data_IF_522494802151
#
_entry.id   IF_522494802151
#
_cell.length_a   1.000
_cell.length_b   1.000
_cell.length_c   1.000
_cell.angle_alpha   90.00
_cell.angle_beta   90.00
_cell.angle_gamma   90.00
#
_symmetry.space_group_name_H-M   'P 1'
#
loop_
_entity.id
_entity.type
_entity.pdbx_description
1 polymer ?
#
# COMPACT_ATOMS: atom_id res chain seq x y z
N UNK A 1 15.85 -13.67 -11.36
CA UNK A 1 17.03 -13.02 -12.05
C UNK A 1 18.10 -12.80 -10.71
N UNK A 2 18.91 -12.47 -11.12
CA UNK A 2 19.97 -11.96 -10.05
C UNK A 2 20.59 -10.51 -10.51
N UNK A 3 20.94 -9.65 -9.68
CA UNK A 3 21.54 -8.62 -10.21
C UNK A 3 23.33 -8.51 -9.97
N UNK A 4 24.17 -7.56 -10.71
CA UNK A 4 25.25 -7.88 -10.88
C UNK A 4 26.04 -7.81 -9.32
N UNK A 5 25.33 -7.54 -8.52
CA UNK A 5 25.75 -7.40 -7.12
C UNK A 5 25.75 -8.78 -6.35
N UNK A 6 24.95 -9.81 -7.02
CA UNK A 6 24.64 -11.09 -6.62
C UNK A 6 23.41 -11.14 -5.84
N UNK A 7 22.82 -10.20 -5.85
CA UNK A 7 20.84 -10.12 -5.12
C UNK A 7 20.31 -11.16 -6.17
N UNK A 8 19.78 -12.45 -5.38
CA UNK A 8 18.70 -12.64 -6.33
C UNK A 8 17.15 -12.12 -6.05
N UNK A 9 16.70 -11.79 -7.25
CA UNK A 9 15.07 -11.89 -7.22
C UNK A 9 14.25 -12.41 -7.63
N UNK A 10 13.48 -12.92 -6.92
CA UNK A 10 12.58 -14.16 -7.81
C UNK A 10 11.25 -13.20 -8.20
N UNK A 11 10.89 -13.85 -9.75
CA UNK A 11 10.01 -13.23 -10.16
C UNK A 11 8.59 -13.96 -10.17
N UNK A 12 7.80 -13.68 -9.39
CA UNK A 12 6.22 -14.63 -9.31
C UNK A 12 5.66 -13.78 -10.12
N UNK A 13 4.47 -14.75 -11.20
CA UNK A 13 3.66 -13.92 -12.12
C UNK A 13 2.51 -14.40 -11.81
N UNK A 14 2.42 -15.58 -10.86
CA UNK A 14 1.03 -16.44 -11.15
C UNK A 14 0.18 -15.75 -9.88
N UNK A 15 -1.17 -15.02 -10.30
CA UNK A 15 -1.95 -14.84 -9.39
C UNK A 15 -3.10 -15.89 -8.76
N UNK A 16 -3.62 -15.55 -7.44
CA UNK A 16 -3.41 -15.22 -6.62
C UNK A 16 -2.35 -16.07 -6.33
N UNK A 17 -1.18 -14.74 -5.63
CA UNK A 17 0.30 -15.56 -5.49
C UNK A 17 0.09 -15.90 -3.26
N UNK A 18 -1.20 -15.91 -2.79
CA UNK A 18 -1.38 -16.14 -1.04
C UNK A 18 -0.39 -16.81 -0.84
N UNK A 19 0.20 -18.18 -1.18
CA UNK A 19 1.13 -19.16 -0.63
C UNK A 19 2.26 -18.66 -0.23
N UNK A 20 2.99 -17.82 -1.31
CA UNK A 20 4.34 -16.65 -1.03
C UNK A 20 4.05 -15.96 0.05
N UNK A 21 3.10 -14.97 -0.07
CA UNK A 21 2.90 -13.79 0.52
C UNK A 21 2.73 -13.93 1.33
N UNK A 22 2.09 -15.29 2.24
CA UNK A 22 1.61 -15.65 3.67
C UNK A 22 3.15 -15.93 4.21
N UNK A 23 4.62 -16.75 3.42
CA UNK A 23 5.19 -17.06 4.03
C UNK A 23 6.30 -15.40 4.34
N UNK A 24 6.03 -14.55 3.36
CA UNK A 24 6.50 -13.33 3.76
C UNK A 24 6.78 -12.46 4.71
N UNK A 25 7.92 -12.36 5.93
CA UNK A 25 8.09 -11.36 6.98
C UNK A 25 7.67 -10.12 6.46
N UNK A 26 7.72 -9.45 5.68
CA UNK A 26 7.47 -8.28 5.39
C UNK A 26 7.40 -8.33 3.64
N UNK A 27 6.49 -7.13 3.68
CA UNK A 27 6.13 -6.88 2.12
C UNK A 27 6.26 -5.47 2.15
N UNK A 28 7.22 -4.92 0.83
CA UNK A 28 6.77 -3.00 0.67
C UNK A 28 5.70 -3.41 -0.76
N UNK A 29 4.93 -2.51 -0.57
CA UNK A 29 3.41 -2.14 -1.19
C UNK A 29 3.06 -0.85 -1.26
N UNK A 30 2.38 -0.62 -2.70
CA UNK A 30 1.80 0.70 -2.77
C UNK A 30 0.12 1.15 -2.22
N UNK A 31 -0.32 1.65 -2.28
CA UNK A 31 -2.05 1.73 -1.75
C UNK A 31 -3.39 0.98 -2.69
N UNK A 32 -3.73 0.40 -2.51
CA UNK A 32 -4.65 0.00 -3.50
C UNK A 32 -5.05 -1.77 -3.06
N UNK A 33 -5.82 -2.38 -3.84
CA UNK A 33 -6.50 -3.93 -2.96
C UNK A 33 -5.31 -4.70 -2.52
N UNK A 34 -4.36 -4.86 -2.94
CA UNK A 34 -2.73 -5.34 -2.25
C UNK A 34 -2.81 -5.01 -0.59
N UNK A 35 -3.18 -3.69 -0.48
CA UNK A 35 -2.67 -3.73 1.16
C UNK A 35 -4.30 -4.42 2.20
N UNK A 36 -5.46 -4.60 1.42
CA UNK A 36 -6.51 -5.21 1.66
C UNK A 36 -5.79 -6.85 1.94
N UNK A 37 -5.35 -7.53 0.66
CA UNK A 37 -5.27 -8.41 0.28
C UNK A 37 -4.14 -9.02 1.26
N UNK A 38 -2.86 -7.81 1.66
CA UNK A 38 -2.09 -8.55 2.70
C UNK A 38 -2.14 -8.29 3.97
N UNK A 39 -3.19 -6.96 4.41
CA UNK A 39 -3.67 -7.51 5.48
C UNK A 39 -4.82 -8.65 6.23
N UNK A 40 -5.44 -8.63 5.19
CA UNK A 40 -6.44 -10.00 5.39
C UNK A 40 -5.45 -11.45 5.55
N UNK A 41 -4.64 -11.53 4.90
CA UNK A 41 -3.43 -12.47 4.91
C UNK A 41 -2.60 -12.87 6.68
N UNK A 42 -2.51 -10.91 7.29
CA UNK A 42 -1.82 -10.30 8.20
C UNK A 42 -0.67 -10.71 8.27
N UNK A 43 -0.23 -10.15 6.93
CA UNK A 43 1.28 -10.39 6.80
C UNK A 43 2.08 -8.71 6.55
N UNK A 44 2.62 -8.63 7.23
CA UNK A 44 3.10 -7.50 7.81
C UNK A 44 3.47 -6.32 6.58
N UNK A 45 3.71 -5.34 6.67
CA UNK A 45 3.65 -3.84 5.49
C UNK A 45 4.30 -2.75 5.64
N UNK A 46 5.33 -2.59 4.35
CA UNK A 46 5.47 -1.08 4.51
C UNK A 46 4.90 -0.33 3.09
N UNK A 47 4.22 0.63 3.46
CA UNK A 47 3.31 1.13 2.10
C UNK A 47 4.21 2.55 1.73
N UNK A 48 4.24 2.54 0.37
CA UNK A 48 4.85 3.31 0.01
C UNK A 48 4.17 4.49 -0.98
N UNK A 49 4.64 5.68 -1.02
CA UNK A 49 3.66 6.81 -2.17
C UNK A 49 4.52 7.97 -1.99
N UNK A 50 5.61 7.18 -3.29
CA UNK A 50 6.32 8.55 -3.76
C UNK A 50 5.76 9.59 -4.06
N UNK A 51 5.96 10.89 -4.07
CA UNK A 51 5.29 11.98 -4.30
C UNK A 51 6.26 12.64 -5.80
N UNK A 52 7.31 12.31 -5.84
CA UNK A 52 8.32 12.17 -7.37
C UNK A 52 7.69 12.14 -8.21
N UNK A 53 6.61 11.21 -8.59
CA UNK A 53 6.21 10.68 -9.40
C UNK A 53 4.83 10.73 -9.43
N UNK A 54 4.30 11.72 -8.40
CA UNK A 54 2.85 12.75 -8.96
C UNK A 54 2.61 13.49 -10.26
N UNK A 55 4.03 13.55 -10.38
CA UNK A 55 4.01 14.46 -11.79
C UNK A 55 3.93 13.64 -13.28
N UNK A 56 3.95 12.31 -12.83
CA UNK A 56 3.45 11.46 -13.89
C UNK A 56 2.05 11.28 -13.87
N UNK A 57 1.43 11.21 -12.54
CA UNK A 57 -0.18 11.50 -12.44
C UNK A 57 -0.97 12.67 -12.70
N UNK A 58 0.23 13.79 -13.78
CA UNK A 58 -0.32 14.49 -14.86
C UNK A 58 -1.31 13.62 -15.79
N UNK A 59 -0.91 12.64 -15.93
CA UNK A 59 -1.91 11.51 -16.55
C UNK A 59 -2.91 10.99 -16.26
N UNK A 60 -3.29 11.70 -14.84
CA UNK A 60 -5.48 11.67 -14.96
C UNK A 60 -6.25 12.04 -15.69
N UNK A 61 -6.51 11.31 -16.29
CA UNK A 61 -7.92 11.76 -17.08
C UNK A 61 -8.60 12.27 -16.41
N UNK A 62 -9.21 13.48 -17.24
CA UNK A 62 -10.32 14.39 -16.90
C UNK A 62 -10.34 15.39 -17.02
N UNK A 63 -10.81 16.40 -15.62
CA UNK A 63 -10.84 17.93 -15.56
C UNK A 63 -9.29 17.99 -14.41
N UNK A 64 -8.83 17.13 -13.73
CA UNK A 64 -7.44 17.60 -13.11
C UNK A 64 -6.66 17.58 -13.87
N UNK A 65 -6.49 16.36 -14.76
CA UNK A 65 -5.87 16.39 -15.97
C UNK A 65 -5.12 17.43 -17.25
N UNK A 66 -6.94 18.26 -17.40
CA UNK A 66 -6.86 19.32 -18.12
C UNK A 66 -6.11 20.43 -16.99
N UNK A 67 -6.55 20.79 -16.21
CA UNK A 67 -5.90 22.03 -15.27
C UNK A 67 -4.53 21.63 -14.83
N UNK A 68 -3.87 20.30 -14.96
CA UNK A 68 -2.32 20.05 -14.36
C UNK A 68 -1.65 20.13 -15.81
N UNK A 69 -2.10 20.61 -17.20
CA UNK A 69 -1.42 20.72 -18.13
C UNK A 69 -1.32 22.21 -18.74
N UNK A 70 -1.96 23.12 -17.86
CA UNK A 70 -2.54 24.26 -18.10
C UNK A 70 -0.88 25.11 -17.80
N UNK A 71 -0.28 25.88 -18.83
CA UNK A 71 0.95 26.58 -18.35
C UNK A 71 0.95 27.43 -17.31
N UNK A 72 1.91 27.29 -16.27
CA UNK A 72 1.93 28.08 -15.15
C UNK A 72 0.99 27.83 -13.86
N UNK A 73 0.38 26.89 -14.08
CA UNK A 73 -0.96 26.36 -12.64
C UNK A 73 -0.89 25.06 -12.68
N UNK A 74 -0.29 24.07 -13.29
CA UNK A 74 0.15 23.01 -13.03
C UNK A 74 1.40 23.18 -11.65
N UNK A 75 2.12 23.55 -11.13
CA UNK A 75 3.16 23.83 -9.77
C UNK A 75 1.98 24.25 -9.02
N UNK A 76 1.33 25.02 -9.20
CA UNK A 76 0.63 25.29 -8.03
C UNK A 76 -1.10 24.29 -8.04
N UNK A 77 -1.35 23.71 -8.37
CA UNK A 77 -2.58 22.16 -8.54
C UNK A 77 -0.91 21.09 -7.58
N UNK A 78 -0.06 21.06 -7.80
CA UNK A 78 0.83 19.95 -7.44
C UNK A 78 1.36 20.44 -5.68
N UNK A 79 1.66 21.22 -5.80
CA UNK A 79 1.54 22.40 -4.51
C UNK A 79 0.08 21.58 -3.78
N UNK A 80 -0.83 22.05 -3.63
CA UNK A 80 -2.08 22.31 -3.32
C UNK A 80 -2.24 20.86 -2.75
N UNK A 81 -2.25 19.52 -3.48
CA UNK A 81 -1.95 18.51 -3.69
C UNK A 81 -1.08 17.89 -2.40
N UNK A 82 0.08 18.20 -3.00
CA UNK A 82 0.78 17.75 -1.70
C UNK A 82 0.57 18.17 -0.46
N UNK A 83 -0.12 19.70 -0.27
CA UNK A 83 -0.05 20.47 1.03
C UNK A 83 -1.47 19.28 1.36
N UNK A 84 -2.41 19.71 0.36
CA UNK A 84 -3.43 18.94 0.69
C UNK A 84 -3.39 17.16 1.46
N UNK A 85 -2.40 16.94 0.85
CA UNK A 85 -2.01 14.99 1.32
C UNK A 85 -1.52 14.95 2.75
N UNK A 86 -0.45 16.42 2.85
CA UNK A 86 0.20 16.60 4.37
C UNK A 86 -0.49 16.74 5.22
N UNK A 87 -1.43 17.82 5.48
CA UNK A 87 -2.09 18.18 5.69
C UNK A 87 -3.02 17.42 7.02
N UNK A 88 -3.72 16.70 5.95
CA UNK A 88 -4.34 15.67 6.83
C UNK A 88 -3.30 14.09 7.14
N UNK A 89 -3.58 13.77 8.20
CA UNK A 89 -2.60 12.50 8.59
C UNK A 89 -3.49 11.55 8.32
N UNK A 90 -4.25 11.11 6.89
CA UNK A 90 -5.27 10.20 6.37
C UNK A 90 -4.44 8.66 6.40
N UNK A 91 -4.83 7.85 6.77
CA UNK A 91 -4.85 6.37 6.69
C UNK A 91 -5.07 6.11 5.35
N UNK A 92 -3.93 5.32 4.66
CA UNK A 92 -4.24 5.29 3.20
C UNK A 92 -4.30 3.81 2.94
N UNK A 93 -3.83 2.94 3.65
CA UNK A 93 -3.88 1.43 3.62
C UNK A 93 -5.37 0.90 4.41
N UNK A 94 -5.87 0.25 3.60
CA UNK A 94 -6.60 -0.23 3.89
C UNK A 94 -7.01 -0.72 5.53
N UNK A 95 -6.11 -1.47 6.24
CA UNK A 95 -5.58 -2.25 7.31
C UNK A 95 -6.06 -0.44 8.18
N UNK A 96 -5.12 0.25 8.05
CA UNK A 96 -5.25 1.45 9.07
C UNK A 96 -6.60 2.36 8.83
N UNK A 97 -7.27 2.41 7.60
CA UNK A 97 -8.69 2.79 7.46
C UNK A 97 -9.31 2.26 8.00
N UNK A 98 -9.74 0.79 8.66
CA UNK A 98 -10.22 -0.03 8.71
C UNK A 98 -10.43 0.03 10.22
N UNK A 99 -9.06 0.44 10.93
CA UNK A 99 -8.33 0.79 12.45
C UNK A 99 -8.55 1.39 12.61
N UNK A 100 -9.33 2.96 11.81
CA UNK A 100 -8.82 4.10 12.34
C UNK A 100 -7.48 4.86 12.94
N UNK A 101 -6.37 3.37 12.80
CA UNK A 101 -5.34 3.97 13.74
C UNK A 101 -3.90 3.52 12.59
N UNK A 102 -3.17 4.25 13.19
CA UNK A 102 -1.93 3.24 12.13
C UNK A 102 -1.28 2.13 12.87
N UNK A 103 -1.90 0.62 12.03
CA UNK A 103 -1.54 -0.67 12.46
C UNK A 103 -0.16 -0.80 11.43
N UNK A 104 0.41 -0.36 9.83
CA UNK A 104 1.15 -0.33 8.88
C UNK A 104 1.64 0.86 8.93
N UNK A 105 3.25 0.92 8.71
CA UNK A 105 3.72 2.59 8.39
C UNK A 105 3.40 2.21 7.08
N UNK A 106 3.36 3.65 6.66
CA UNK A 106 3.01 4.63 5.73
C UNK A 106 3.75 5.97 5.25
N UNK A 107 4.73 5.68 4.51
CA UNK A 107 5.72 6.51 3.87
C UNK A 107 5.04 7.41 2.83
N UNK A 108 5.06 8.81 3.28
CA UNK A 108 4.24 9.51 1.71
C UNK A 108 5.09 11.00 1.54
N UNK A 109 5.90 11.12 0.24
CA UNK A 109 6.54 11.98 0.29
C UNK A 109 7.65 11.71 -0.73
N UNK A 110 9.08 12.44 -0.74
CA UNK A 110 9.85 12.21 -1.78
C UNK A 110 11.07 10.89 -0.61
N UNK A 111 10.97 9.57 -1.34
CA UNK A 111 11.21 7.85 -0.86
C UNK A 111 12.83 8.27 -1.50
N UNK A 112 13.74 8.26 -0.83
CA UNK A 112 15.38 7.71 -0.97
C UNK A 112 15.59 6.47 -0.82
N UNK A 113 15.78 5.57 -1.87
CA UNK A 113 15.96 4.19 -1.65
C UNK A 113 16.72 4.12 -0.07
N UNK A 114 17.31 4.35 -0.20
CA UNK A 114 18.89 4.27 1.03
C UNK A 114 17.44 4.30 2.63
N UNK A 115 16.82 5.03 2.48
CA UNK A 115 15.99 5.64 3.85
C UNK A 115 15.14 4.55 4.36
N UNK A 116 14.43 3.95 2.91
CA UNK A 116 13.77 2.85 3.19
C UNK A 116 14.18 1.41 3.35
N UNK A 117 15.34 1.44 2.91
CA UNK A 117 16.38 -0.13 3.30
C UNK A 117 16.88 0.28 4.40
N UNK A 118 17.05 1.31 4.77
CA UNK A 118 17.46 1.27 6.47
C UNK A 118 16.28 1.09 7.29
N UNK A 119 15.22 1.53 7.06
CA UNK A 119 14.11 0.89 7.74
C UNK A 119 13.23 -0.07 7.64
N UNK A 120 13.67 -0.95 6.14
CA UNK A 120 13.29 -2.04 6.11
C UNK A 120 13.87 -2.89 6.97
N UNK A 121 15.43 -2.69 7.16
CA UNK A 121 16.48 -3.20 8.09
C UNK A 121 15.94 -3.23 9.39
N UNK A 122 15.56 -1.72 9.73
CA UNK A 122 15.13 -1.45 11.54
C UNK A 122 13.65 -2.41 11.57
N UNK A 123 12.83 -2.69 10.86
CA UNK A 123 11.58 -3.41 10.99
C UNK A 123 12.12 -4.58 10.71
N UNK A 124 12.79 -5.33 9.90
CA UNK A 124 13.36 -6.62 10.09
C UNK A 124 14.19 -7.35 11.47
N UNK A 125 14.74 -6.23 11.88
CA UNK A 125 15.86 -6.57 13.34
C UNK A 125 14.96 -6.55 14.68
N UNK A 126 13.15 -6.35 14.63
CA UNK A 126 12.22 -5.75 15.54
C UNK A 126 11.83 -7.32 15.26
N UNK A 127 11.56 -8.64 15.35
CA UNK A 127 10.45 -9.12 14.60
C UNK A 127 9.15 -9.10 15.61
N UNK A 128 9.75 -9.37 17.23
CA UNK A 128 8.53 -8.93 17.92
C UNK A 128 7.54 -7.60 17.78
N UNK A 129 7.64 -6.32 16.66
CA UNK A 129 6.96 -5.24 16.21
C UNK A 129 6.38 -5.74 14.97
N UNK A 130 7.25 -6.88 13.92
CA UNK A 130 6.45 -7.45 12.95
C UNK A 130 5.22 -8.25 13.67
N UNK A 131 5.77 -9.06 14.74
CA UNK A 131 4.75 -10.00 14.97
C UNK A 131 3.27 -9.21 15.80
N UNK A 132 3.22 -7.84 16.50
CA UNK A 132 2.11 -7.20 17.35
C UNK A 132 1.44 -6.63 15.74
N UNK A 133 2.25 -6.00 14.60
CA UNK A 133 1.41 -5.63 13.70
C UNK A 133 1.11 -6.84 12.51
N UNK A 134 0.97 -8.37 12.94
CA UNK A 134 0.81 -9.23 12.61
C UNK A 134 -0.73 -9.71 13.12
N UNK A 135 -0.51 -9.14 14.44
CA UNK A 135 -1.48 -10.04 15.29
C UNK A 135 -3.08 -8.47 15.21
N UNK A 136 -2.48 -7.28 15.09
CA UNK A 136 -3.64 -6.33 14.53
C UNK A 136 -3.91 -5.95 13.45
N UNK A 137 -3.76 -6.23 12.69
CA UNK A 137 -4.13 -6.61 10.89
C UNK A 137 -5.00 -7.76 11.18
N UNK A 138 -4.80 -9.21 11.88
CA UNK A 138 -5.67 -9.93 12.03
C UNK A 138 -6.89 -9.46 12.97
N UNK A 139 -7.04 -8.64 13.81
CA UNK A 139 -7.95 -8.34 14.17
C UNK A 139 -8.63 -7.25 13.34
N UNK A 140 -7.96 -6.64 12.86
CA UNK A 140 -8.89 -5.92 11.94
C UNK A 140 -9.80 -6.19 10.18
N UNK A 141 -9.56 -7.49 10.33
CA UNK A 141 -10.10 -8.11 8.93
C UNK A 141 -11.34 -8.30 8.89
N UNK A 142 -11.99 -8.02 7.76
CA UNK A 142 -13.27 -8.71 7.81
C UNK A 142 -13.82 -9.78 8.52
N UNK A 143 -15.04 -10.26 9.11
CA UNK A 143 -15.63 -11.52 9.11
C UNK A 143 -15.45 -12.89 7.69
N UNK A 144 -15.31 -13.40 8.00
CA UNK A 144 -15.09 -14.98 6.80
C UNK A 144 -16.62 -14.36 6.42
N UNK A 145 -16.83 -15.45 4.95
CA UNK A 145 -17.59 -15.78 4.66
C UNK A 145 -18.46 -15.11 3.21
N UNK A 146 -18.01 -14.01 3.09
CA UNK A 146 -18.66 -12.94 2.30
C UNK A 146 -18.09 -13.88 0.74
N UNK A 147 -18.07 -14.46 0.39
CA UNK A 147 -18.38 -15.31 -0.67
C UNK A 147 -19.96 -15.89 -0.48
N UNK A 148 -20.18 -16.55 0.65
CA UNK A 148 -21.56 -16.82 1.14
C UNK A 148 -22.22 -16.18 1.13
N UNK A 149 -21.98 -14.65 1.37
CA UNK A 149 -23.33 -13.39 1.18
C UNK A 149 -23.49 -13.09 -0.45
N UNK A 150 -22.25 -13.43 -0.81
CA UNK A 150 -22.53 -13.45 -2.40
C UNK A 150 -23.22 -14.31 -3.01
N UNK A 151 -23.37 -15.29 -2.64
CA UNK A 151 -23.85 -16.77 -3.10
C UNK A 151 -25.62 -16.18 -3.27
N UNK A 152 -25.56 -15.82 -1.56
CA UNK A 152 -26.96 -15.72 -1.04
C UNK A 152 -27.69 -14.71 -1.97
N UNK A 153 -27.04 -13.35 -2.17
CA UNK A 153 -27.25 -12.22 -3.07
C UNK A 153 -27.67 -12.46 -4.97
N UNK A 154 -26.79 -13.38 -5.24
CA UNK A 154 -26.96 -13.52 -6.30
C UNK A 154 -28.49 -14.68 -6.29
N UNK A 155 -28.35 -16.26 -5.56
CA UNK A 155 -29.69 -16.11 -5.76
C UNK A 155 -30.93 -15.81 -5.33
N UNK A 156 -30.79 -14.49 -4.73
CA UNK A 156 -31.98 -13.63 -4.63
C UNK A 156 -32.36 -12.89 -5.87
N UNK A 157 -31.11 -12.98 -6.74
CA UNK A 157 -31.42 -12.29 -8.37
C UNK A 157 -32.03 -12.78 -9.13
N UNK A 158 -32.28 -13.89 -8.83
CA UNK A 158 -32.35 -15.40 -9.64
C UNK A 158 -34.33 -15.82 -9.53
#
# INVERSE_FOLDING_TARGET
MQTPDGIQIHLWTRTPAYDLLRQCSLCLTTVGANTAELGSLGVPMLVLLPTQQLDAMRAWDGLPGLLANLPGMGSLFAKTINWLVLRRRKLFAWPNIWAKAEIVPELVGQLEPEAIALQVADMLAHPEALQEMRDRLRQVRGEVGAALKLAAIALEML
#
